data_IF_697618100729
#
_entry.id   IF_697618100729
#
_cell.length_a   1.000
_cell.length_b   1.000
_cell.length_c   1.000
_cell.angle_alpha   90.00
_cell.angle_beta   90.00
_cell.angle_gamma   90.00
#
_symmetry.space_group_name_H-M   'P 1'
#
loop_
_entity.id
_entity.type
_entity.pdbx_description
1 polymer ?
#
# COMPACT_ATOMS: atom_id res chain seq x y z
N UNK A 1 -36.96 -57.37 -5.11
CA UNK A 1 -36.01 -57.18 -4.95
C UNK A 1 -35.87 -55.97 -6.00
N UNK A 2 -36.05 -55.06 -4.60
CA UNK A 2 -36.06 -53.64 -5.20
C UNK A 2 -34.99 -52.61 -4.70
N UNK A 3 -33.92 -52.24 -6.36
CA UNK A 3 -32.82 -51.74 -6.34
C UNK A 3 -32.71 -49.91 -6.03
N UNK A 4 -32.53 -49.62 -5.04
CA UNK A 4 -32.61 -48.55 -4.44
C UNK A 4 -31.16 -47.72 -5.29
N UNK A 5 -31.55 -47.10 -6.52
CA UNK A 5 -30.19 -46.04 -7.00
C UNK A 5 -30.17 -44.92 -6.13
N UNK A 6 -28.65 -44.67 -5.96
CA UNK A 6 -28.37 -43.74 -4.69
C UNK A 6 -27.71 -42.83 -5.82
N UNK A 7 -28.70 -41.18 -5.74
CA UNK A 7 -28.09 -40.14 -6.82
C UNK A 7 -26.86 -39.03 -5.94
N UNK A 8 -26.03 -39.60 -5.86
CA UNK A 8 -24.84 -38.74 -5.64
C UNK A 8 -24.86 -37.37 -6.14
N UNK A 9 -25.38 -36.11 -5.98
CA UNK A 9 -25.10 -34.87 -6.45
C UNK A 9 -23.82 -34.21 -5.36
N UNK A 10 -23.18 -34.70 -6.69
CA UNK A 10 -21.81 -33.77 -6.43
C UNK A 10 -22.02 -32.04 -7.00
N UNK A 11 -22.10 -31.35 -5.92
CA UNK A 11 -21.85 -30.04 -6.13
C UNK A 11 -20.99 -29.33 -5.95
N UNK A 12 -20.57 -29.12 -7.24
CA UNK A 12 -19.34 -28.34 -7.91
C UNK A 12 -19.44 -27.18 -7.50
N UNK A 13 -18.94 -26.55 -5.87
CA UNK A 13 -18.40 -25.48 -5.98
C UNK A 13 -18.00 -24.24 -6.83
N UNK A 14 -18.21 -23.99 -7.64
CA UNK A 14 -17.78 -22.65 -7.94
C UNK A 14 -17.41 -21.61 -7.52
N UNK A 15 -16.09 -21.75 -6.81
CA UNK A 15 -15.64 -20.25 -6.66
C UNK A 15 -15.12 -19.10 -7.32
N UNK A 16 -15.83 -18.16 -7.87
CA UNK A 16 -15.81 -17.43 -8.88
C UNK A 16 -15.08 -16.37 -7.75
N UNK A 17 -13.30 -16.52 -7.98
CA UNK A 17 -12.32 -15.34 -7.97
C UNK A 17 -12.60 -14.54 -8.84
N UNK A 18 -13.16 -13.36 -8.33
CA UNK A 18 -13.29 -12.13 -8.71
C UNK A 18 -12.08 -11.23 -8.69
N UNK A 19 -10.59 -11.67 -9.65
CA UNK A 19 -9.89 -11.28 -9.82
C UNK A 19 -9.77 -9.87 -10.40
N UNK A 20 -10.49 -8.64 -9.61
CA UNK A 20 -10.73 -7.36 -10.14
C UNK A 20 -9.05 -7.20 -10.14
N UNK A 21 -8.62 -6.99 -11.31
CA UNK A 21 -6.83 -6.43 -11.40
C UNK A 21 -7.43 -4.77 -11.69
N UNK A 22 -6.84 -4.31 -10.74
CA UNK A 22 -7.15 -2.88 -10.00
C UNK A 22 -6.11 -2.51 -10.95
N UNK A 23 -6.97 -1.71 -12.44
CA UNK A 23 -6.02 -1.24 -12.75
C UNK A 23 -7.50 0.17 -13.10
N UNK A 24 -7.72 0.16 -12.32
CA UNK A 24 -8.06 1.39 -11.40
C UNK A 24 -8.72 1.84 -9.66
N UNK A 25 -8.54 2.83 -9.34
CA UNK A 25 -9.49 3.16 -8.60
C UNK A 25 -10.75 3.29 -8.47
N UNK A 26 -11.96 2.23 -8.23
CA UNK A 26 -13.23 2.70 -7.79
C UNK A 26 -13.48 4.28 -7.73
N UNK A 27 -14.29 4.60 -8.86
CA UNK A 27 -14.70 6.24 -8.29
C UNK A 27 -15.77 6.20 -7.00
N UNK A 28 -16.38 5.03 -6.65
CA UNK A 28 -16.94 5.67 -5.53
C UNK A 28 -15.82 5.52 -4.08
N UNK A 29 -14.63 5.74 -4.61
CA UNK A 29 -13.60 5.57 -3.43
C UNK A 29 -13.41 6.84 -2.45
N UNK A 30 -14.40 7.89 -3.55
CA UNK A 30 -14.19 9.37 -3.41
C UNK A 30 -15.08 9.98 -2.33
N UNK A 31 -15.36 9.52 -1.43
CA UNK A 31 -16.31 9.52 -0.56
C UNK A 31 -15.43 9.90 0.89
N UNK A 32 -14.50 10.89 1.19
CA UNK A 32 -13.69 11.36 2.15
C UNK A 32 -12.39 12.47 1.20
N UNK A 33 -11.63 13.22 2.33
CA UNK A 33 -10.19 13.94 2.31
C UNK A 33 -9.20 12.65 1.70
N UNK A 34 -9.50 11.46 1.17
CA UNK A 34 -8.48 10.96 1.21
C UNK A 34 -7.21 11.58 -0.26
N UNK A 35 -6.26 11.38 -0.35
CA UNK A 35 -5.08 11.16 -1.04
C UNK A 35 -4.50 10.08 -1.34
N UNK A 36 -4.79 9.54 -2.56
CA UNK A 36 -4.00 8.21 -3.71
C UNK A 36 -2.59 8.52 -4.17
N UNK A 37 -2.27 7.36 -3.69
CA UNK A 37 -0.70 7.93 -5.00
C UNK A 37 0.05 6.26 -5.26
N UNK A 38 1.00 6.48 -6.40
CA UNK A 38 1.66 5.27 -6.64
C UNK A 38 3.11 5.41 -5.91
N UNK A 39 4.04 4.67 -5.41
CA UNK A 39 4.85 4.60 -4.75
C UNK A 39 5.65 3.35 -5.81
N UNK A 40 7.16 3.28 -5.62
CA UNK A 40 8.51 2.76 -6.04
C UNK A 40 9.38 2.86 -5.35
N UNK A 41 9.69 2.06 -5.14
CA UNK A 41 11.52 1.58 -4.66
C UNK A 41 12.38 0.50 -5.42
N UNK A 42 13.48 0.51 -4.73
CA UNK A 42 14.46 -0.43 -5.24
C UNK A 42 15.38 -1.12 -4.07
N UNK A 43 15.87 -2.44 -3.80
CA UNK A 43 16.57 -2.55 -3.22
C UNK A 43 17.99 -2.96 -3.47
N UNK A 44 19.04 -2.47 -3.06
CA UNK A 44 19.88 -3.10 -3.41
C UNK A 44 20.76 -4.32 -2.68
N UNK A 45 21.69 -5.17 -3.19
CA UNK A 45 22.66 -6.06 -2.01
C UNK A 45 23.64 -5.06 -1.43
N UNK A 46 24.54 -5.54 -0.98
CA UNK A 46 25.55 -5.05 0.06
C UNK A 46 26.75 -4.46 -1.07
N UNK A 47 26.74 -4.73 -2.02
CA UNK A 47 27.79 -4.41 -3.90
C UNK A 47 27.11 -3.20 -4.29
N UNK A 48 25.99 -3.15 -4.08
CA UNK A 48 24.85 -1.67 -4.37
C UNK A 48 24.32 -1.93 -5.66
N UNK A 49 23.91 -3.44 -6.08
CA UNK A 49 23.00 -3.72 -7.33
C UNK A 49 21.78 -4.11 -6.84
N UNK A 50 21.29 -3.58 -7.89
CA UNK A 50 19.32 -3.83 -7.62
C UNK A 50 19.26 -4.74 -7.51
N UNK A 51 18.30 -5.56 -6.36
CA UNK A 51 17.87 -7.24 -6.51
C UNK A 51 16.66 -7.06 -6.43
N UNK A 52 16.01 -6.34 -6.28
CA UNK A 52 14.19 -6.04 -5.87
C UNK A 52 14.07 -4.89 -6.03
N UNK A 53 12.88 -4.70 -7.22
CA UNK A 53 11.77 -3.24 -7.60
C UNK A 53 11.15 -3.63 -6.71
N UNK A 54 10.18 -2.33 -5.99
CA UNK A 54 9.11 -2.54 -4.92
C UNK A 54 8.08 -1.52 -5.67
N UNK A 55 7.40 -1.65 -6.21
CA UNK A 55 5.74 -1.18 -6.56
C UNK A 55 4.60 -1.13 -6.12
N UNK A 56 4.11 0.24 -5.80
CA UNK A 56 2.87 -0.01 -4.97
C UNK A 56 1.66 1.36 -5.18
N UNK A 57 0.56 0.65 -4.23
CA UNK A 57 -0.22 2.28 -4.39
C UNK A 57 -0.51 2.86 -2.90
N UNK A 58 -0.79 4.01 -2.34
CA UNK A 58 -0.79 4.36 -1.13
C UNK A 58 -2.53 4.99 -0.92
N UNK A 59 -3.20 4.88 0.50
CA UNK A 59 -4.12 5.99 0.18
C UNK A 59 -3.56 6.55 1.52
N UNK A 60 -4.34 8.09 2.05
CA UNK A 60 -3.96 8.97 3.14
C UNK A 60 -4.74 9.63 3.21
N UNK A 61 -5.14 10.04 4.64
CA UNK A 61 -6.14 11.36 5.05
C UNK A 61 -4.76 12.32 5.81
N UNK A 62 -3.12 12.60 5.99
CA UNK A 62 -2.54 12.71 6.58
C UNK A 62 -2.53 14.46 5.77
N UNK A 63 -2.69 14.80 4.65
CA UNK A 63 -2.96 16.11 4.21
C UNK A 63 -3.78 16.85 4.93
N UNK A 64 -4.94 16.68 5.46
CA UNK A 64 -6.28 17.41 6.27
C UNK A 64 -5.46 17.58 7.80
N UNK A 65 -4.47 17.01 8.53
CA UNK A 65 -4.10 16.97 9.69
C UNK A 65 -3.39 18.12 10.31
N UNK A 66 -4.51 19.85 9.69
CA UNK A 66 -3.73 20.29 10.44
C UNK A 66 -4.47 20.84 11.79
N UNK A 67 -5.82 19.90 11.95
CA UNK A 67 -7.08 19.61 13.06
C UNK A 67 -6.81 18.61 13.72
N UNK A 68 -5.83 17.47 13.66
CA UNK A 68 -6.59 16.24 14.26
C UNK A 68 -6.52 16.08 15.83
N UNK A 69 -7.66 16.31 16.21
CA UNK A 69 -8.00 15.99 17.52
C UNK A 69 -8.78 14.39 17.68
N UNK A 70 -8.96 14.13 16.42
CA UNK A 70 -9.22 12.85 15.91
C UNK A 70 -8.27 11.42 15.69
N UNK A 71 -8.34 10.67 16.24
CA UNK A 71 -6.92 9.28 16.28
C UNK A 71 -7.50 8.82 14.83
N UNK A 72 -8.07 8.95 14.10
CA UNK A 72 -8.46 8.90 12.79
C UNK A 72 -7.76 9.31 11.24
N UNK A 73 -5.80 9.04 11.32
CA UNK A 73 -5.23 9.54 10.98
C UNK A 73 -4.98 8.02 9.95
N UNK A 74 -5.11 7.69 8.45
CA UNK A 74 -5.06 6.33 7.98
C UNK A 74 -4.07 7.22 6.81
N UNK A 75 -3.06 5.93 7.12
CA UNK A 75 -2.20 5.91 5.88
C UNK A 75 -2.26 4.22 5.67
N UNK A 76 -2.36 3.67 4.72
CA UNK A 76 -2.55 2.08 4.58
C UNK A 76 -1.56 2.24 2.75
N UNK A 77 -0.75 1.53 2.32
CA UNK A 77 -0.15 0.73 1.48
C UNK A 77 -0.55 -0.70 0.73
N UNK A 78 -0.43 -0.78 -0.38
CA UNK A 78 0.32 -2.50 -1.18
C UNK A 78 1.04 -2.39 -1.73
N UNK A 79 2.14 -3.13 -1.52
CA UNK A 79 3.25 -2.93 -2.03
C UNK A 79 3.56 -4.12 -3.42
N UNK A 80 4.23 -4.38 -4.11
CA UNK A 80 4.09 -5.65 -4.93
C UNK A 80 6.21 -5.51 -4.62
N UNK A 81 6.80 -6.73 -4.75
CA UNK A 81 7.94 -6.66 -4.95
C UNK A 81 8.13 -7.89 -5.46
N UNK A 82 8.99 -7.85 -6.72
CA UNK A 82 9.77 -8.46 -7.77
C UNK A 82 11.27 -8.42 -8.00
N UNK A 83 11.99 -9.82 -7.67
CA UNK A 83 13.32 -9.54 -8.39
C UNK A 83 14.04 -8.96 -9.74
N UNK A 84 14.73 -8.22 -9.63
CA UNK A 84 15.13 -7.75 -10.98
C UNK A 84 15.42 -8.83 -11.52
N UNK A 85 15.56 -10.20 -11.75
CA UNK A 85 15.56 -11.13 -12.79
C UNK A 85 13.91 -11.47 -13.29
N UNK A 86 13.37 -10.92 -12.17
CA UNK A 86 11.58 -11.51 -12.95
C UNK A 86 10.97 -12.82 -11.72
N UNK A 87 11.88 -13.15 -11.27
CA UNK A 87 11.44 -14.42 -10.12
C UNK A 87 10.88 -13.71 -9.11
N UNK A 88 10.35 -14.74 -7.98
CA UNK A 88 9.82 -13.99 -6.50
C UNK A 88 9.05 -13.23 -6.73
N UNK A 89 7.71 -12.74 -6.90
CA UNK A 89 7.07 -11.90 -7.14
C UNK A 89 5.79 -12.09 -5.85
N UNK A 90 6.34 -11.12 -5.14
CA UNK A 90 4.84 -11.30 -3.63
C UNK A 90 4.74 -9.85 -3.21
N UNK A 91 3.55 -10.25 -2.58
CA UNK A 91 2.99 -8.80 -2.31
C UNK A 91 2.97 -8.42 -0.96
N UNK A 92 3.07 -7.19 0.16
CA UNK A 92 2.90 -6.34 1.38
C UNK A 92 1.96 -5.77 1.65
N UNK A 93 1.07 -5.26 2.25
CA UNK A 93 0.42 -4.67 2.50
C UNK A 93 1.07 -4.08 4.00
N UNK A 94 0.75 -2.55 4.15
CA UNK A 94 1.11 -1.41 5.45
C UNK A 94 -0.26 -1.03 5.71
N UNK A 95 -0.63 -1.64 7.18
CA UNK A 95 -1.73 -0.65 7.72
C UNK A 95 -1.79 -0.53 9.22
N UNK A 96 -3.16 -0.58 9.44
CA UNK A 96 -2.47 0.49 10.90
C UNK A 96 -1.89 1.38 11.66
N UNK A 97 -1.92 2.53 10.80
CA UNK A 97 -0.29 3.66 10.87
C UNK A 97 -1.03 3.78 12.35
N UNK A 98 -0.44 4.47 13.05
CA UNK A 98 -0.87 4.98 14.56
C UNK A 98 0.10 5.75 14.14
N UNK A 99 0.02 7.18 14.33
CA UNK A 99 0.63 8.65 14.36
C UNK A 99 1.57 8.82 15.41
N UNK A 100 2.13 9.04 15.79
CA UNK A 100 3.06 9.13 17.18
C UNK A 100 3.45 10.82 16.87
N UNK A 101 3.81 10.85 16.29
CA UNK A 101 4.40 12.77 16.08
C UNK A 101 4.53 13.26 14.42
N UNK A 102 4.55 14.40 14.30
CA UNK A 102 4.10 15.11 13.53
C UNK A 102 5.06 16.97 13.61
N UNK A 103 6.23 16.77 12.54
CA UNK A 103 7.18 18.08 12.49
C UNK A 103 6.69 18.61 10.99
N UNK A 104 6.96 19.91 11.15
CA UNK A 104 6.80 20.87 10.24
C UNK A 104 7.84 21.55 9.90
N UNK A 105 8.95 21.47 8.49
CA UNK A 105 9.95 22.42 8.47
C UNK A 105 9.94 22.72 7.10
N UNK A 106 9.85 24.44 6.82
CA UNK A 106 9.61 24.72 5.46
C UNK A 106 8.57 24.23 4.45
N UNK A 107 8.75 23.49 3.48
CA UNK A 107 7.97 23.29 2.34
C UNK A 107 7.69 21.73 2.67
N UNK A 108 8.05 21.03 3.49
CA UNK A 108 7.85 19.22 3.91
C UNK A 108 7.07 19.47 5.47
N UNK A 109 6.20 18.47 5.64
CA UNK A 109 5.94 17.82 6.78
C UNK A 109 6.23 16.52 6.70
N UNK A 110 6.34 15.98 7.86
CA UNK A 110 6.76 14.62 8.51
C UNK A 110 6.29 14.21 9.59
N UNK A 111 5.73 12.82 9.22
CA UNK A 111 4.78 12.30 9.67
C UNK A 111 5.36 11.14 10.49
N UNK A 112 5.36 10.89 11.95
CA UNK A 112 6.17 9.33 12.21
C UNK A 112 4.88 8.61 13.11
N UNK A 113 4.95 7.59 12.92
CA UNK A 113 3.91 6.60 13.70
C UNK A 113 4.80 5.02 13.31
N UNK A 114 3.77 4.11 13.69
CA UNK A 114 3.85 2.78 13.43
C UNK A 114 3.03 2.14 12.76
N UNK A 115 2.96 0.87 12.32
CA UNK A 115 1.73 0.33 11.32
C UNK A 115 2.21 -1.36 11.42
N UNK A 116 1.37 -1.65 10.59
CA UNK A 116 1.43 -3.55 10.67
C UNK A 116 1.67 -3.99 9.43
N UNK A 117 2.65 -4.22 9.40
CA UNK A 117 3.26 -4.90 7.87
C UNK A 117 3.14 -6.16 7.62
N UNK A 118 2.45 -6.69 6.64
CA UNK A 118 1.91 -8.39 6.32
C UNK A 118 3.41 -9.14 5.55
N UNK A 119 3.93 -9.78 7.02
CA UNK A 119 5.06 -10.78 6.50
C UNK A 119 4.30 -12.38 6.14
N UNK A 120 5.65 -13.37 5.64
CA UNK A 120 4.87 -14.65 4.97
C UNK A 120 4.91 -15.69 6.03
N UNK A 121 5.09 -14.89 7.38
CA UNK A 121 5.62 -15.60 8.60
C UNK A 121 4.39 -15.30 9.27
N UNK A 122 3.07 -13.57 8.99
CA UNK A 122 2.53 -13.42 9.84
C UNK A 122 2.46 -11.72 9.73
N UNK A 123 1.56 -10.98 10.29
CA UNK A 123 2.04 -9.57 10.29
C UNK A 123 2.67 -9.26 11.40
N UNK A 124 3.82 -8.24 11.40
CA UNK A 124 4.76 -7.98 11.90
C UNK A 124 4.13 -6.28 12.83
N UNK A 125 3.62 -6.56 13.34
CA UNK A 125 3.22 -5.06 14.52
C UNK A 125 4.28 -3.69 14.79
N UNK A 126 3.61 -2.50 15.11
CA UNK A 126 4.85 -1.61 15.35
C UNK A 126 6.12 -1.58 14.83
N UNK A 127 5.93 -1.35 13.27
CA UNK A 127 7.12 -1.20 12.21
C UNK A 127 7.21 0.02 12.54
N UNK A 128 8.32 0.74 12.65
CA UNK A 128 8.53 2.42 12.50
C UNK A 128 8.27 3.02 11.11
N UNK A 129 7.21 4.04 10.76
CA UNK A 129 7.17 4.02 10.14
C UNK A 129 7.36 5.56 9.85
N UNK A 130 8.06 6.51 8.82
CA UNK A 130 8.45 7.87 8.59
C UNK A 130 7.55 8.33 7.15
N UNK A 131 6.68 8.84 7.24
CA UNK A 131 6.25 9.65 5.82
C UNK A 131 6.33 10.93 5.60
N UNK A 132 7.29 11.63 4.92
CA UNK A 132 8.05 12.63 4.74
C UNK A 132 6.56 13.01 3.11
N UNK A 133 6.26 14.42 3.57
CA UNK A 133 5.48 14.82 2.08
C UNK A 133 5.98 16.33 1.98
N UNK A 134 6.91 16.24 1.07
CA UNK A 134 6.89 17.59 -0.18
C UNK A 134 6.28 18.10 -0.53
N UNK A 135 6.46 19.49 -0.63
CA UNK A 135 5.25 20.07 -1.32
C UNK A 135 4.08 19.71 -1.78
N UNK A 136 3.28 18.78 -1.03
CA UNK A 136 1.93 18.12 -0.98
C UNK A 136 2.37 17.23 -2.92
N UNK A 137 3.57 17.02 -3.23
CA UNK A 137 3.83 16.42 -4.27
C UNK A 137 4.49 15.00 -4.47
N UNK A 138 5.22 15.64 -3.17
CA UNK A 138 6.05 14.00 -2.81
C UNK A 138 6.18 13.12 -2.13
N UNK A 139 5.84 12.04 -1.84
CA UNK A 139 5.80 10.98 -0.46
C UNK A 139 7.09 10.31 -0.45
N UNK A 140 7.56 10.89 0.44
CA UNK A 140 9.13 9.78 0.94
C UNK A 140 8.47 9.14 2.24
N UNK A 141 8.71 7.28 1.87
CA UNK A 141 8.18 6.32 2.70
C UNK A 141 9.34 5.53 3.16
N UNK A 142 9.21 6.01 4.82
CA UNK A 142 10.63 4.57 5.31
C UNK A 142 9.86 4.08 6.31
N UNK A 143 10.61 2.70 5.74
CA UNK A 143 9.55 1.43 6.81
C UNK A 143 10.98 0.87 7.70
N UNK A 144 10.89 1.52 9.17
CA UNK A 144 12.00 0.60 10.30
C UNK A 144 12.53 -0.95 9.40
N UNK A 145 13.99 -0.64 9.25
CA UNK A 145 14.08 -2.13 8.83
C UNK A 145 14.32 -3.56 10.13
N UNK A 146 14.52 -2.96 11.24
CA UNK A 146 15.05 -4.15 12.42
C UNK A 146 14.05 -4.93 12.76
N UNK A 147 12.60 -4.78 12.52
CA UNK A 147 11.37 -5.62 12.47
C UNK A 147 11.16 -6.25 11.94
N UNK A 148 11.50 -6.22 10.06
CA UNK A 148 11.33 -6.77 9.50
C UNK A 148 12.42 -7.30 8.11
N UNK A 149 13.63 -7.64 8.69
CA UNK A 149 15.08 -8.15 8.61
C UNK A 149 15.24 -7.46 7.01
N UNK A 150 15.19 -5.96 7.49
CA UNK A 150 15.52 -5.47 6.43
C UNK A 150 14.90 -5.55 5.11
N UNK A 151 13.68 -6.42 4.73
CA UNK A 151 13.08 -7.03 4.16
C UNK A 151 12.44 -5.55 2.91
N UNK A 152 12.46 -4.60 2.90
CA UNK A 152 12.36 -3.18 1.85
C UNK A 152 13.51 -2.46 1.79
N UNK A 153 14.45 -2.81 2.30
CA UNK A 153 15.66 -2.46 2.31
C UNK A 153 16.05 -1.10 2.97
N UNK A 154 16.78 -0.55 2.97
CA UNK A 154 17.00 0.67 4.26
C UNK A 154 16.97 2.30 3.42
N UNK A 155 16.51 2.67 1.92
CA UNK A 155 16.52 3.12 1.21
C UNK A 155 15.07 3.60 1.14
N UNK A 156 14.42 4.82 1.39
CA UNK A 156 13.30 5.39 1.54
C UNK A 156 12.69 4.46 -0.54
N UNK A 157 10.68 4.69 -0.45
CA UNK A 157 9.92 4.38 -0.83
C UNK A 157 9.75 5.75 -1.65
N UNK A 158 9.48 6.25 -2.64
CA UNK A 158 9.33 7.36 -3.21
C UNK A 158 7.44 7.55 -3.80
N UNK A 159 6.67 8.22 -3.42
CA UNK A 159 5.36 8.19 -3.72
C UNK A 159 4.93 9.40 -4.22
N UNK A 160 4.15 9.22 -5.49
CA UNK A 160 3.56 10.18 -5.94
C UNK A 160 2.06 10.41 -6.31
N UNK A 161 1.84 11.69 -5.38
CA UNK A 161 0.15 11.48 -5.60
C UNK A 161 -0.64 11.29 -7.10
N UNK A 162 -1.92 10.90 -6.94
CA UNK A 162 -2.48 10.42 -8.27
C UNK A 162 -3.24 12.13 -8.10
N UNK A 163 -3.04 12.65 -9.54
CA UNK A 163 -4.29 13.69 -9.75
C UNK A 163 -5.41 13.46 -9.81
N UNK A 164 -6.24 14.22 -8.88
CA UNK A 164 -7.54 13.47 -9.18
C UNK A 164 -7.92 13.83 -10.66
N UNK A 165 -8.54 12.71 -11.55
CA UNK A 165 -8.49 12.74 -12.84
C UNK A 165 -9.34 13.41 -13.78
N UNK A 166 -8.81 13.89 -14.80
CA UNK A 166 -9.12 14.12 -16.30
C UNK A 166 -9.85 13.20 -16.78
N UNK A 167 -10.95 12.61 -15.88
CA UNK A 167 -11.61 11.48 -16.28
C UNK A 167 -13.08 12.19 -16.70
N UNK A 168 -13.57 13.21 -16.67
CA UNK A 168 -15.11 14.12 -16.95
C UNK A 168 -15.17 14.98 -18.25
N UNK A 169 -13.80 14.67 -18.85
CA UNK A 169 -13.57 15.49 -20.37
C UNK A 169 -13.96 15.03 -21.73
N UNK A 170 -14.50 13.84 -21.58
CA UNK A 170 -14.29 12.81 -23.04
C UNK A 170 -16.26 12.43 -22.85
N UNK A 171 -17.15 13.43 -22.34
CA UNK A 171 -18.36 12.47 -22.52
C UNK A 171 -19.53 13.95 -23.01
N UNK A 172 -18.92 15.38 -22.99
CA UNK A 172 -19.81 16.05 -23.51
C UNK A 172 -19.50 16.80 -25.08
N UNK A 173 -19.38 16.36 -26.10
CA UNK A 173 -19.40 16.34 -27.32
C UNK A 173 -20.24 15.63 -28.34
#
# INVERSE_FOLDING_TARGET
MTLSTLIIASGLLLFSFNVDVIMGIPADLVEGDYLFGRTVGIVDDEDGNPVWIISGIWKTNLSNQTQARDNSTVFDASFEMIKTDGTSKHTHTMTNFVLADTSSQNNHTVFNGTGTISMPQGPVTEVPISIKVVNNSLGIINIGPNKIDNHFGTEPLYGIPLEEGEHDKRNHN
#
